data_IF_577369494037
#
_entry.id   IF_577369494037
#
_cell.length_a   1.000
_cell.length_b   1.000
_cell.length_c   1.000
_cell.angle_alpha   90.00
_cell.angle_beta   90.00
_cell.angle_gamma   90.00
#
_symmetry.space_group_name_H-M   'P 1'
#
loop_
_entity.id
_entity.type
_entity.pdbx_description
1 polymer ?
#
# COMPACT_ATOMS: atom_id res chain seq x y z
N UNK A 1 -14.50 29.68 18.56
CA UNK A 1 -13.12 30.17 18.65
C UNK A 1 -13.23 31.32 17.27
N UNK A 2 -12.49 32.11 17.42
CA UNK A 2 -12.46 33.30 16.20
C UNK A 2 -11.81 32.70 15.27
N UNK A 3 -11.86 32.80 14.21
CA UNK A 3 -10.89 32.27 13.37
C UNK A 3 -10.02 33.83 12.15
N UNK A 4 -10.67 34.77 12.36
CA UNK A 4 -10.03 35.59 11.52
C UNK A 4 -10.92 36.69 11.99
N UNK A 5 -10.12 38.13 11.87
CA UNK A 5 -10.70 39.65 12.15
C UNK A 5 -10.20 40.58 10.83
N UNK A 6 -11.10 41.38 10.65
CA UNK A 6 -10.69 42.87 9.56
C UNK A 6 -11.42 43.75 10.16
N UNK A 7 -10.93 44.58 9.38
CA UNK A 7 -11.72 46.13 9.23
C UNK A 7 -11.94 46.68 8.32
N UNK A 8 -13.16 47.36 8.43
CA UNK A 8 -13.45 48.58 6.77
C UNK A 8 -13.03 49.69 7.47
N UNK A 9 -12.42 50.28 7.18
CA UNK A 9 -11.59 51.68 6.96
C UNK A 9 -11.97 52.60 5.76
N UNK A 10 -12.03 53.81 5.82
CA UNK A 10 -12.26 54.84 5.29
C UNK A 10 -14.13 55.30 4.62
N UNK A 11 -14.25 54.59 5.41
CA UNK A 11 -16.68 55.05 5.36
C UNK A 11 -16.05 56.88 5.54
N UNK A 12 -16.26 57.26 4.93
CA UNK A 12 -16.59 58.92 5.30
C UNK A 12 -18.06 58.98 6.07
N UNK A 13 -17.58 60.15 7.01
CA UNK A 13 -18.29 60.82 8.05
C UNK A 13 -19.77 60.63 7.95
N UNK A 14 -20.75 60.00 8.30
CA UNK A 14 -22.15 60.23 8.13
C UNK A 14 -22.90 60.09 9.33
N UNK A 15 -24.23 60.52 9.14
CA UNK A 15 -25.23 60.36 10.28
C UNK A 15 -25.59 59.11 10.58
N UNK A 16 -25.59 58.48 12.09
CA UNK A 16 -25.57 57.49 12.96
C UNK A 16 -26.45 56.78 12.08
N UNK A 17 -26.41 55.15 11.93
CA UNK A 17 -27.29 54.61 11.06
C UNK A 17 -27.47 54.78 9.48
N UNK A 18 -26.82 55.34 9.25
CA UNK A 18 -27.11 55.56 7.50
C UNK A 18 -26.31 54.78 6.99
N UNK A 19 -24.73 54.69 7.36
CA UNK A 19 -23.87 53.61 6.42
C UNK A 19 -24.92 52.13 6.68
N UNK A 20 -24.90 51.40 5.24
CA UNK A 20 -25.28 50.28 5.18
C UNK A 20 -24.14 49.04 4.70
N UNK A 21 -23.52 48.33 5.57
CA UNK A 21 -22.74 47.99 5.19
C UNK A 21 -23.22 45.81 4.96
N UNK A 22 -22.86 45.80 3.70
CA UNK A 22 -23.07 44.51 3.13
C UNK A 22 -21.88 43.63 3.37
N UNK A 23 -22.12 42.51 4.52
CA UNK A 23 -20.84 41.26 4.47
C UNK A 23 -21.55 40.54 3.77
N UNK A 24 -20.64 39.74 2.76
CA UNK A 24 -20.75 38.27 1.62
C UNK A 24 -19.32 37.09 2.51
N UNK A 25 -20.02 36.34 2.86
CA UNK A 25 -19.45 35.11 3.10
C UNK A 25 -19.11 33.73 1.80
N UNK A 26 -18.07 33.82 1.24
CA UNK A 26 -17.45 32.76 0.13
C UNK A 26 -17.07 31.17 0.37
N UNK A 27 -17.34 30.54 0.31
CA UNK A 27 -16.65 29.28 0.67
C UNK A 27 -16.71 28.86 -0.57
N UNK A 28 -15.29 28.49 -0.88
CA UNK A 28 -14.64 27.55 -2.45
C UNK A 28 -14.47 26.00 -2.21
N UNK A 29 -14.00 25.36 -3.11
CA UNK A 29 -14.55 23.74 -3.53
C UNK A 29 -13.32 22.87 -2.84
N UNK A 30 -12.33 24.48 -2.31
CA UNK A 30 -10.81 23.98 -1.35
C UNK A 30 -11.46 23.90 -0.02
N UNK A 31 -12.91 24.68 0.37
CA UNK A 31 -13.15 25.17 2.07
C UNK A 31 -12.30 26.04 2.43
N UNK A 32 -11.75 26.74 1.42
CA UNK A 32 -11.54 28.34 1.60
C UNK A 32 -12.24 29.46 1.72
N UNK A 33 -12.56 30.45 2.85
CA UNK A 33 -13.65 31.01 3.21
C UNK A 33 -13.36 32.69 3.11
N UNK A 34 -13.46 32.82 2.09
CA UNK A 34 -13.82 34.75 1.38
C UNK A 34 -14.91 35.43 2.41
N UNK A 35 -14.19 36.38 2.86
CA UNK A 35 -15.19 37.05 3.76
C UNK A 35 -15.17 38.97 3.10
N UNK A 36 -15.99 39.61 2.49
CA UNK A 36 -15.92 40.66 2.19
C UNK A 36 -16.86 42.01 2.94
N UNK A 37 -16.18 43.09 3.23
CA UNK A 37 -17.37 43.77 3.62
C UNK A 37 -17.42 44.98 2.72
N UNK A 38 -18.44 45.73 2.63
CA UNK A 38 -18.94 46.65 1.15
C UNK A 38 -19.60 47.79 2.29
N UNK A 39 -19.03 49.15 2.06
CA UNK A 39 -20.07 50.01 2.40
C UNK A 39 -20.73 50.39 0.84
N UNK A 40 -22.26 50.18 1.10
CA UNK A 40 -23.15 50.81 -0.49
C UNK A 40 -23.02 51.36 -0.87
N UNK A 41 -23.06 52.99 -0.04
CA UNK A 41 -23.41 54.51 -0.46
C UNK A 41 -21.97 54.89 -0.88
N UNK A 42 -20.65 54.27 -0.35
CA UNK A 42 -19.26 55.04 -0.54
C UNK A 42 -18.70 53.92 -1.80
N UNK A 43 -19.16 52.76 -1.47
CA UNK A 43 -18.29 51.77 -2.57
C UNK A 43 -16.69 51.37 -1.59
N UNK A 44 -16.46 51.78 -0.30
CA UNK A 44 -15.72 51.11 0.78
C UNK A 44 -15.87 49.62 0.68
N UNK A 45 -14.89 48.85 0.34
CA UNK A 45 -14.59 47.47 0.51
C UNK A 45 -13.78 46.83 1.28
N UNK A 46 -13.59 45.82 2.08
CA UNK A 46 -12.12 44.99 2.61
C UNK A 46 -12.67 43.70 2.46
N UNK A 47 -11.60 43.15 2.04
CA UNK A 47 -11.81 41.62 2.03
C UNK A 47 -11.09 40.68 2.69
N UNK A 48 -10.71 39.90 3.53
CA UNK A 48 -9.87 38.45 4.20
C UNK A 48 -10.11 36.94 3.55
N UNK A 49 -9.54 36.51 3.36
CA UNK A 49 -8.91 35.05 3.17
C UNK A 49 -8.75 34.23 3.97
N UNK A 50 -9.62 33.40 4.35
CA UNK A 50 -9.04 32.77 6.13
C UNK A 50 -8.94 31.18 4.81
N UNK A 51 -8.09 30.85 5.11
CA UNK A 51 -7.72 29.14 4.40
C UNK A 51 -7.51 28.54 6.20
N UNK A 52 -8.54 27.40 5.59
CA UNK A 52 -8.77 26.53 6.14
C UNK A 52 -7.50 25.76 7.14
N UNK A 53 -6.89 26.56 8.20
CA UNK A 53 -6.11 25.57 8.38
C UNK A 53 -6.81 24.83 10.06
N UNK A 54 -6.55 23.65 10.32
CA UNK A 54 -7.08 22.40 10.80
C UNK A 54 -6.82 22.73 12.49
N UNK A 55 -6.40 23.82 12.51
CA UNK A 55 -6.14 24.21 13.85
C UNK A 55 -4.48 23.73 14.03
N UNK A 56 -3.89 23.69 12.98
CA UNK A 56 -2.57 23.33 12.57
C UNK A 56 -1.31 24.21 11.66
N UNK A 57 -0.11 24.65 12.96
CA UNK A 57 0.62 26.36 12.60
C UNK A 57 1.27 25.18 11.45
N UNK A 58 1.83 26.12 10.53
CA UNK A 58 2.47 25.91 9.35
C UNK A 58 3.71 24.80 9.79
N UNK A 59 4.76 25.12 10.95
CA UNK A 59 5.58 23.87 11.75
C UNK A 59 4.89 22.89 11.89
N UNK A 60 4.09 22.72 12.73
CA UNK A 60 3.15 21.26 13.11
C UNK A 60 3.17 20.47 11.76
N UNK A 61 2.41 21.09 10.67
CA UNK A 61 2.41 20.93 9.31
C UNK A 61 3.76 20.00 8.93
N UNK A 62 4.48 21.08 8.68
CA UNK A 62 6.11 20.63 8.26
C UNK A 62 6.78 19.58 9.42
N UNK A 63 6.42 19.20 10.50
CA UNK A 63 6.94 18.16 11.40
C UNK A 63 6.31 16.75 10.95
N UNK A 64 5.03 17.33 10.57
CA UNK A 64 4.01 15.98 10.54
C UNK A 64 4.48 14.83 9.20
N UNK A 65 4.43 16.22 8.20
CA UNK A 65 5.49 15.64 7.11
C UNK A 65 6.69 15.48 6.84
N UNK A 66 7.77 15.96 7.65
CA UNK A 66 9.37 15.32 8.31
C UNK A 66 8.59 13.89 8.58
N UNK A 67 7.87 13.35 9.80
CA UNK A 67 7.38 12.35 10.60
C UNK A 67 7.35 11.20 9.63
N UNK A 68 5.87 12.10 8.86
CA UNK A 68 5.37 10.62 7.83
C UNK A 68 6.38 9.93 6.54
N UNK A 69 7.32 11.07 6.39
CA UNK A 69 8.51 11.13 5.43
C UNK A 69 9.22 9.77 5.95
N UNK A 70 9.86 10.10 7.30
CA UNK A 70 10.68 8.98 7.88
C UNK A 70 9.93 7.97 8.41
N UNK A 71 8.88 7.95 8.25
CA UNK A 71 7.93 6.15 8.59
C UNK A 71 8.13 5.67 7.30
N UNK A 72 7.72 6.47 6.33
CA UNK A 72 7.90 5.66 4.68
C UNK A 72 8.45 4.10 4.37
N UNK A 73 9.59 4.57 4.84
CA UNK A 73 11.04 3.91 4.26
C UNK A 73 10.50 2.36 5.42
N UNK A 74 10.03 2.75 6.67
CA UNK A 74 9.75 1.82 7.26
C UNK A 74 8.73 1.19 7.39
N UNK A 75 7.74 1.53 7.09
CA UNK A 75 6.40 1.14 6.57
C UNK A 75 6.88 0.00 5.31
N UNK A 76 7.14 0.20 4.13
CA UNK A 76 7.70 -0.21 3.08
C UNK A 76 8.14 -1.48 3.33
N UNK A 77 9.45 -1.06 4.17
CA UNK A 77 10.28 -2.52 4.28
C UNK A 77 9.41 -3.63 5.32
N UNK A 78 8.53 -3.08 6.22
CA UNK A 78 7.69 -3.83 7.33
C UNK A 78 6.97 -4.94 6.14
N UNK A 79 6.09 -3.86 4.98
CA UNK A 79 5.04 -4.68 3.90
C UNK A 79 5.81 -5.47 2.87
N UNK A 80 6.82 -5.22 2.31
CA UNK A 80 7.92 -6.22 1.93
C UNK A 80 8.31 -7.47 2.46
N UNK A 81 8.21 -7.71 3.78
CA UNK A 81 8.59 -8.54 4.96
C UNK A 81 7.71 -9.42 4.61
N UNK A 82 5.90 -8.70 4.86
CA UNK A 82 4.78 -9.62 4.89
C UNK A 82 4.81 -10.12 3.87
N UNK A 83 4.66 -9.44 2.41
CA UNK A 83 4.47 -10.10 1.60
C UNK A 83 5.43 -11.07 0.86
N UNK A 84 6.60 -11.30 1.22
CA UNK A 84 7.99 -12.10 1.32
C UNK A 84 7.29 -13.41 2.37
N UNK A 85 7.12 -13.30 3.32
CA UNK A 85 6.55 -14.45 4.47
C UNK A 85 5.74 -14.91 3.88
N UNK A 86 4.22 -14.07 3.13
CA UNK A 86 3.28 -15.19 2.78
C UNK A 86 3.19 -15.84 1.12
N UNK A 87 4.68 -15.38 0.31
CA UNK A 87 4.98 -16.16 -0.39
C UNK A 87 5.44 -17.66 0.16
N UNK A 88 6.55 -16.92 1.36
CA UNK A 88 7.64 -17.99 1.53
C UNK A 88 6.56 -19.65 1.84
N UNK A 89 5.32 -18.90 2.77
CA UNK A 89 4.35 -19.62 3.26
C UNK A 89 3.50 -20.70 2.37
N UNK A 90 3.33 -19.79 1.25
CA UNK A 90 2.58 -20.65 0.11
C UNK A 90 3.39 -21.17 -0.41
N UNK A 91 4.66 -21.23 -0.87
CA UNK A 91 5.89 -22.37 -1.59
C UNK A 91 5.71 -23.32 -0.76
N UNK A 92 6.43 -23.16 0.72
CA UNK A 92 6.09 -24.71 1.42
C UNK A 92 5.08 -25.42 1.41
N UNK A 93 3.84 -25.00 1.64
CA UNK A 93 2.61 -25.38 1.51
C UNK A 93 2.47 -26.51 0.48
N UNK A 94 2.99 -25.41 -0.74
CA UNK A 94 2.73 -26.41 -2.47
C UNK A 94 3.61 -27.38 -2.41
N UNK A 95 5.16 -27.10 -2.07
CA UNK A 95 5.95 -27.82 -2.00
C UNK A 95 5.87 -29.20 -1.05
N UNK A 96 4.91 -29.20 -0.31
CA UNK A 96 4.87 -30.25 0.82
C UNK A 96 3.55 -31.14 0.34
N UNK A 97 2.62 -30.43 -0.22
CA UNK A 97 1.32 -31.16 -0.80
C UNK A 97 1.99 -32.09 -2.53
N UNK A 98 3.08 -31.27 -2.90
CA UNK A 98 3.98 -31.56 -4.36
C UNK A 98 4.32 -32.79 -3.83
N UNK A 99 5.31 -32.89 -2.63
CA UNK A 99 6.18 -33.84 -2.07
C UNK A 99 5.26 -35.14 -1.92
N UNK A 100 4.03 -34.64 -1.22
CA UNK A 100 3.23 -36.18 -0.92
C UNK A 100 2.62 -36.64 -1.67
N UNK A 101 2.03 -35.84 -2.89
CA UNK A 101 1.56 -36.73 -4.06
C UNK A 101 2.28 -37.17 -4.96
N UNK A 102 3.43 -37.15 -5.68
CA UNK A 102 4.44 -37.36 -6.43
C UNK A 102 5.77 -37.41 -6.24
N UNK A 103 6.47 -37.13 -4.85
CA UNK A 103 7.98 -37.28 -4.35
C UNK A 103 8.25 -38.73 -4.80
N UNK A 104 7.61 -39.39 -4.03
CA UNK A 104 8.44 -40.92 -3.95
C UNK A 104 8.44 -41.95 -5.15
N UNK A 105 7.37 -40.97 -6.17
CA UNK A 105 7.32 -41.51 -7.53
C UNK A 105 8.15 -41.51 -8.51
N UNK A 106 8.81 -40.07 -8.48
CA UNK A 106 9.69 -39.21 -9.31
C UNK A 106 10.83 -38.71 -9.08
N UNK A 107 11.28 -38.76 -7.54
CA UNK A 107 12.48 -38.39 -7.10
C UNK A 107 13.08 -39.49 -6.85
N UNK A 108 14.75 -39.37 -6.77
CA UNK A 108 15.52 -40.44 -6.02
C UNK A 108 15.39 -39.86 -4.51
N UNK A 109 15.58 -40.86 -3.98
CA UNK A 109 16.25 -40.29 -2.17
C UNK A 109 16.86 -39.33 -2.06
N UNK A 110 17.96 -38.99 -2.50
CA UNK A 110 18.62 -38.05 -1.76
C UNK A 110 18.23 -36.67 -2.76
N UNK A 111 17.50 -36.53 -3.75
CA UNK A 111 16.46 -35.20 -4.54
C UNK A 111 15.42 -34.76 -3.42
N UNK A 112 14.89 -36.00 -2.89
CA UNK A 112 13.61 -35.92 -2.17
C UNK A 112 13.87 -35.13 -0.76
N UNK A 113 15.29 -35.70 -0.10
CA UNK A 113 15.56 -35.26 1.29
C UNK A 113 16.13 -34.15 0.94
N UNK A 114 17.11 -33.82 -0.18
CA UNK A 114 17.38 -32.22 -0.67
C UNK A 114 16.55 -30.89 -0.10
N UNK A 115 15.21 -31.40 -1.16
CA UNK A 115 13.74 -30.20 -1.11
C UNK A 115 13.26 -30.49 -0.03
N UNK A 116 13.47 -31.29 1.09
CA UNK A 116 12.98 -31.52 2.45
C UNK A 116 13.56 -30.53 3.40
N UNK A 117 14.85 -30.64 3.03
CA UNK A 117 15.77 -29.83 3.85
C UNK A 117 15.91 -28.42 3.55
N UNK A 118 15.82 -27.84 2.57
CA UNK A 118 15.50 -26.65 2.00
C UNK A 118 14.16 -26.10 2.39
N UNK A 119 12.95 -27.14 2.39
CA UNK A 119 11.55 -26.86 2.57
C UNK A 119 11.88 -26.64 4.45
N UNK A 120 12.40 -27.62 5.15
CA UNK A 120 12.85 -27.01 6.45
C UNK A 120 13.04 -25.61 6.86
N UNK A 121 14.36 -25.53 6.18
CA UNK A 121 15.44 -24.39 6.47
C UNK A 121 14.20 -23.31 6.02
N UNK A 122 13.53 -22.87 4.96
CA UNK A 122 12.33 -22.02 4.87
C UNK A 122 11.61 -21.83 5.91
N UNK A 123 10.76 -22.92 6.39
CA UNK A 123 9.72 -22.82 7.57
C UNK A 123 10.29 -22.45 8.61
N UNK A 124 11.41 -22.93 8.98
CA UNK A 124 12.42 -22.54 10.22
C UNK A 124 12.48 -21.00 10.30
N UNK A 125 13.36 -20.28 9.19
CA UNK A 125 12.99 -18.89 9.01
C UNK A 125 11.85 -18.02 9.10
N UNK A 126 10.50 -18.60 8.52
CA UNK A 126 9.33 -17.88 8.93
C UNK A 126 8.79 -18.20 10.30
N UNK A 127 9.45 -19.40 11.26
CA UNK A 127 8.40 -19.38 12.43
C UNK A 127 9.96 -18.27 13.26
N UNK A 128 11.32 -17.85 13.36
CA UNK A 128 12.13 -17.27 13.92
C UNK A 128 11.98 -15.60 13.78
N UNK A 129 11.37 -15.40 13.18
CA UNK A 129 11.18 -14.26 12.45
C UNK A 129 12.77 -13.58 11.39
N UNK A 130 12.96 -14.22 10.52
CA UNK A 130 14.17 -13.37 9.85
C UNK A 130 13.77 -12.08 8.89
N UNK A 131 15.22 -11.88 8.68
CA UNK A 131 15.05 -10.53 7.99
C UNK A 131 14.83 -10.95 6.22
N UNK A 132 14.36 -9.71 5.45
CA UNK A 132 13.87 -10.02 4.27
C UNK A 132 14.82 -10.62 3.51
N UNK A 133 16.23 -10.13 3.50
CA UNK A 133 17.15 -10.90 2.78
C UNK A 133 17.41 -11.88 3.14
N UNK A 134 17.42 -12.67 4.45
CA UNK A 134 17.49 -13.73 4.64
C UNK A 134 16.65 -14.70 3.84
N UNK A 135 15.24 -14.54 4.64
CA UNK A 135 14.05 -15.01 4.14
C UNK A 135 14.10 -15.05 2.35
N UNK A 136 14.49 -14.43 1.68
CA UNK A 136 14.86 -14.28 0.51
C UNK A 136 15.77 -14.98 -0.23
N UNK A 137 16.66 -15.34 0.35
CA UNK A 137 17.68 -16.63 -0.02
C UNK A 137 17.23 -17.45 0.67
N UNK A 138 16.63 -18.34 1.67
CA UNK A 138 15.92 -19.66 1.47
C UNK A 138 15.20 -19.86 0.61
N UNK A 139 14.25 -18.93 0.60
CA UNK A 139 12.88 -19.54 -0.49
C UNK A 139 13.42 -19.55 -2.02
N UNK A 140 14.76 -18.99 -2.55
CA UNK A 140 15.34 -18.93 -3.79
C UNK A 140 16.15 -20.41 -3.67
N UNK A 141 16.14 -20.66 -2.50
CA UNK A 141 17.36 -21.84 -2.39
C UNK A 141 16.06 -23.18 -2.41
N UNK A 142 15.13 -23.24 -2.00
CA UNK A 142 14.15 -23.81 -2.21
C UNK A 142 13.23 -24.21 -3.69
N UNK A 143 13.08 -22.98 -4.08
CA UNK A 143 12.88 -22.63 -5.47
C UNK A 143 13.69 -23.24 -6.23
N UNK A 144 15.11 -23.54 -6.64
CA UNK A 144 16.18 -24.05 -6.84
C UNK A 144 16.19 -25.33 -7.06
N UNK A 145 16.01 -26.05 -5.16
CA UNK A 145 15.80 -27.79 -5.13
C UNK A 145 14.74 -27.92 -5.84
N UNK A 146 13.38 -27.31 -5.98
CA UNK A 146 12.15 -27.99 -6.87
C UNK A 146 11.79 -27.85 -7.86
N UNK A 147 12.91 -27.29 -9.07
CA UNK A 147 12.71 -26.91 -10.12
C UNK A 147 12.88 -28.36 -10.91
N UNK A 148 14.12 -29.17 -10.82
CA UNK A 148 13.39 -30.54 -11.34
C UNK A 148 12.64 -31.50 -11.27
N UNK A 149 12.04 -31.06 -10.16
CA UNK A 149 11.07 -31.73 -9.72
C UNK A 149 9.49 -31.16 -9.85
N UNK A 150 9.29 -30.38 -10.07
CA UNK A 150 8.09 -29.31 -10.79
C UNK A 150 8.18 -29.46 -12.16
N UNK A 151 9.55 -30.00 -13.57
CA UNK A 151 9.68 -30.70 -14.37
C UNK A 151 9.50 -31.93 -14.72
N UNK A 152 9.46 -32.96 -13.94
CA UNK A 152 8.99 -34.03 -13.86
C UNK A 152 7.77 -34.12 -13.09
N UNK A 153 6.91 -33.31 -12.46
CA UNK A 153 5.91 -33.75 -12.15
C UNK A 153 5.00 -33.12 -13.58
N UNK A 154 5.65 -32.13 -13.89
CA UNK A 154 4.53 -31.90 -15.67
C UNK A 154 4.71 -32.59 -16.60
N UNK A 155 5.96 -33.38 -16.66
CA UNK A 155 5.90 -34.60 -17.68
C UNK A 155 5.23 -35.79 -17.29
N UNK A 156 5.19 -36.02 -16.26
CA UNK A 156 4.22 -37.39 -15.63
C UNK A 156 2.66 -36.81 -16.08
N UNK A 157 2.09 -35.47 -15.37
CA UNK A 157 0.69 -35.05 -15.82
C UNK A 157 0.94 -35.34 -17.33
N UNK A 158 1.33 -34.73 -18.44
CA UNK A 158 1.20 -34.09 -20.05
C UNK A 158 1.00 -36.20 -20.19
N UNK A 159 1.96 -37.15 -19.99
CA UNK A 159 2.01 -38.64 -19.91
C UNK A 159 0.19 -38.78 -19.34
N UNK A 160 0.22 -38.79 -18.26
CA UNK A 160 -1.12 -39.32 -17.90
C UNK A 160 -2.15 -38.69 -18.95
N UNK A 161 -2.13 -37.42 -19.18
CA UNK A 161 -3.36 -37.09 -19.86
C UNK A 161 -3.32 -37.29 -21.30
N UNK A 162 -1.94 -37.83 -21.97
CA UNK A 162 -1.81 -38.31 -23.55
C UNK A 162 -2.71 -40.34 -23.27
N UNK A 163 -2.42 -40.65 -22.08
CA UNK A 163 -2.34 -41.89 -21.88
C UNK A 163 -3.95 -42.38 -21.70
N UNK A 164 -4.75 -41.43 -21.40
CA UNK A 164 -6.53 -41.79 -21.00
C UNK A 164 -6.85 -41.14 -22.16
N UNK A 165 -6.07 -40.47 -23.24
CA UNK A 165 -7.43 -40.03 -24.26
C UNK A 165 -6.84 -41.33 -25.78
N UNK A 166 -8.37 -41.68 -26.10
CA UNK A 166 -7.56 -42.79 -27.23
C UNK A 166 -6.95 -41.60 -27.93
N UNK A 167 -6.65 -42.65 -28.89
CA UNK A 167 -5.88 -42.13 -30.35
C UNK A 167 -7.02 -41.96 -31.79
N UNK A 168 -7.93 -42.50 -31.27
CA UNK A 168 -9.13 -42.34 -32.00
C UNK A 168 -9.99 -40.69 -32.25
N UNK A 169 -10.22 -39.99 -31.09
CA UNK A 169 -10.43 -38.74 -30.59
C UNK A 169 -9.34 -37.78 -31.31
N UNK A 170 -8.17 -37.80 -31.83
CA UNK A 170 -6.99 -37.14 -32.61
C UNK A 170 -7.32 -36.63 -33.50
N UNK A 171 -8.60 -37.40 -34.67
CA UNK A 171 -8.17 -37.61 -35.99
C UNK A 171 -9.73 -36.85 -36.39
N UNK A 172 -10.36 -35.71 -35.75
CA UNK A 172 -11.56 -34.83 -36.06
C UNK A 172 -10.87 -33.42 -36.32
#
# INVERSE_FOLDING_TARGET
RSLARFELRGIPPMVAGAPRIRVTFQIDADGMLSVSAREQTSGTEAHIEVKPSYGLSDNQIADMLTDAYGKADVDMAARMLREAQVDARRLVDATETALAEDGHALLTHDEYVAIQNAMFALADELETGADLPRLKRVTEALNTATTQFATLRMDAGIRRALSGTRISELQT
#
